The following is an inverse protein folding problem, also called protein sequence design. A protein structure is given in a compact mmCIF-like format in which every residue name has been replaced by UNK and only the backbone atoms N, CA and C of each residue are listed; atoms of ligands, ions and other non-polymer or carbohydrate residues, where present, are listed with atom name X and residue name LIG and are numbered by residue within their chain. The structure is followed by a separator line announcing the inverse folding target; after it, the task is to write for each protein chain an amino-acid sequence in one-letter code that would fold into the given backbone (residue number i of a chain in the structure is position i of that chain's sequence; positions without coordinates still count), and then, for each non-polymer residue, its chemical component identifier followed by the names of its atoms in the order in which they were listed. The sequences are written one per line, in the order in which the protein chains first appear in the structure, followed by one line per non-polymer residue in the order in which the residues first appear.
data_IF_596886951093
#
_entry.id   IF_596886951093
#
_cell.length_a   1.000
_cell.length_b   1.000
_cell.length_c   1.000
_cell.angle_alpha   90.00
_cell.angle_beta   90.00
_cell.angle_gamma   90.00
#
_symmetry.space_group_name_H-M   'P 1'
#
loop_
_entity.id
_entity.type
_entity.pdbx_description
1 polymer ?
#
# COMPACT_ATOMS: atom_id res chain seq x y z
N UNK A 1 18.23 19.72 5.30
CA UNK A 1 17.08 18.87 5.96
C UNK A 1 16.03 17.93 4.84
N UNK A 2 15.83 16.55 5.13
CA UNK A 2 14.42 16.58 4.09
C UNK A 2 13.48 15.47 4.77
N UNK A 3 12.26 15.72 5.02
CA UNK A 3 11.02 14.96 4.97
C UNK A 3 10.14 14.59 4.59
N UNK A 4 9.66 12.80 4.39
CA UNK A 4 9.05 12.52 3.03
C UNK A 4 7.76 12.05 4.44
N UNK A 5 6.49 12.36 3.35
CA UNK A 5 5.06 11.79 4.42
C UNK A 5 3.92 11.39 3.70
N UNK A 6 3.64 9.85 3.08
CA UNK A 6 3.62 8.98 4.39
C UNK A 6 5.31 8.04 4.35
N UNK A 7 5.10 7.23 5.32
CA UNK A 7 6.19 6.37 5.18
C UNK A 7 5.52 4.94 5.16
N UNK A 8 5.01 4.32 4.03
CA UNK A 8 4.46 2.81 3.87
C UNK A 8 5.60 1.90 4.31
N UNK A 9 5.06 0.57 4.63
CA UNK A 9 5.42 -0.53 4.79
C UNK A 9 5.60 -1.53 3.31
N UNK A 10 4.09 -1.19 3.01
CA UNK A 10 3.55 -1.65 1.06
C UNK A 10 3.25 -0.63 0.15
N UNK A 11 3.64 -0.92 -0.43
CA UNK A 11 2.75 -0.08 -1.89
C UNK A 11 2.04 -0.77 -2.58
N UNK A 12 0.65 -0.60 -2.37
CA UNK A 12 -0.39 -1.94 -3.31
C UNK A 12 -1.10 -0.98 -4.28
N UNK A 13 -1.39 0.45 -4.20
CA UNK A 13 -2.21 1.55 -5.39
C UNK A 13 -1.47 2.72 -5.36
N UNK A 14 -1.81 3.40 -6.17
CA UNK A 14 -0.95 4.27 -6.20
C UNK A 14 -1.49 5.26 -4.60
N UNK A 15 -0.16 5.77 -4.03
CA UNK A 15 -0.01 6.43 -2.90
C UNK A 15 0.43 7.77 -3.61
N UNK A 16 -0.26 8.80 -2.43
CA UNK A 16 0.38 10.05 -2.39
C UNK A 16 1.20 10.59 -1.46
N UNK A 17 2.36 11.37 -1.93
CA UNK A 17 3.46 11.45 -0.88
C UNK A 17 3.77 12.93 -0.73
N UNK A 18 3.88 13.87 0.21
CA UNK A 18 4.55 15.47 0.57
C UNK A 18 5.94 14.78 0.90
N UNK A 19 6.58 15.80 0.10
CA UNK A 19 8.00 16.15 0.37
C UNK A 19 8.40 17.26 0.93
N UNK A 20 8.92 17.62 1.98
CA UNK A 20 9.45 18.90 2.62
C UNK A 20 11.06 18.70 2.47
N UNK A 21 11.75 19.42 1.95
CA UNK A 21 13.16 19.84 1.47
C UNK A 21 13.59 21.17 1.72
N UNK A 22 14.67 21.70 2.51
CA UNK A 22 15.49 22.65 3.07
C UNK A 22 16.58 22.68 3.25
N UNK A 23 17.04 23.76 2.64
CA UNK A 23 18.57 23.93 3.37
C UNK A 23 18.62 25.39 3.27
N UNK A 24 19.19 25.97 4.71
CA UNK A 24 18.65 27.18 4.83
C UNK A 24 20.27 28.18 4.21
N UNK A 25 21.50 27.33 4.05
CA UNK A 25 23.13 28.16 3.94
C UNK A 25 23.20 28.29 2.96
N UNK A 26 22.88 27.12 1.65
CA UNK A 26 23.03 27.14 0.29
C UNK A 26 21.99 27.47 -0.59
N UNK A 27 20.95 27.10 0.08
CA UNK A 27 19.79 27.01 -0.75
C UNK A 27 19.79 25.89 -1.65
N UNK A 28 18.74 25.47 -2.54
CA UNK A 28 18.44 23.83 -3.28
C UNK A 28 19.28 24.13 -4.54
N UNK A 29 20.03 22.93 -4.83
CA UNK A 29 20.17 23.21 -6.66
C UNK A 29 18.85 22.20 -7.10
N UNK A 30 19.20 20.82 -6.74
CA UNK A 30 18.14 19.65 -7.37
C UNK A 30 17.84 18.80 -6.52
N UNK A 31 16.49 18.33 -6.97
CA UNK A 31 15.71 17.56 -5.49
C UNK A 31 15.73 16.07 -6.74
N UNK A 32 15.90 15.18 -6.62
CA UNK A 32 15.37 13.67 -7.45
C UNK A 32 14.83 12.94 -6.32
N UNK A 33 13.65 12.62 -6.92
CA UNK A 33 12.80 11.49 -6.28
C UNK A 33 12.65 10.23 -7.29
N UNK A 34 13.27 9.04 -6.35
CA UNK A 34 13.22 7.89 -7.34
C UNK A 34 12.91 7.06 -6.45
N UNK A 35 12.73 5.59 -7.39
CA UNK A 35 12.50 4.18 -6.37
C UNK A 35 13.46 3.25 -7.21
N UNK A 36 14.17 2.33 -6.74
CA UNK A 36 14.79 1.37 -6.98
C UNK A 36 14.10 -0.01 -6.75
N UNK A 37 14.45 -0.64 -7.87
CA UNK A 37 14.37 -2.12 -7.66
C UNK A 37 14.77 -2.97 -8.58
N UNK A 38 15.45 -4.24 -7.86
CA UNK A 38 16.12 -5.50 -8.39
C UNK A 38 17.58 -4.67 -9.38
N UNK A 39 17.92 -3.81 -8.78
CA UNK A 39 18.99 -2.69 -9.64
C UNK A 39 18.51 -1.96 -10.82
N UNK A 40 17.13 -1.60 -10.93
CA UNK A 40 16.37 -0.77 -11.69
C UNK A 40 16.48 0.69 -11.34
N UNK A 41 16.13 1.50 -11.22
CA UNK A 41 16.44 3.10 -10.68
C UNK A 41 15.10 3.42 -11.77
N UNK A 42 13.90 4.40 -11.22
CA UNK A 42 12.88 5.05 -11.73
C UNK A 42 12.61 5.91 -11.06
N UNK A 43 12.84 7.22 -11.86
CA UNK A 43 12.82 8.50 -11.38
C UNK A 43 11.77 8.84 -11.52
N UNK A 44 10.71 9.56 -10.21
CA UNK A 44 9.28 10.06 -10.39
C UNK A 44 9.15 11.32 -9.94
N UNK A 45 10.22 12.25 -9.68
CA UNK A 45 10.24 13.53 -9.57
C UNK A 45 11.93 13.81 -9.33
N UNK A 46 12.07 15.08 -10.94
CA UNK A 46 13.08 15.91 -10.60
C UNK A 46 13.01 16.89 -10.62
N UNK A 47 13.56 17.96 -9.83
CA UNK A 47 13.63 19.34 -10.38
C UNK A 47 14.84 20.15 -9.73
N UNK A 48 15.03 20.97 -10.76
CA UNK A 48 15.99 21.61 -10.24
C UNK A 48 16.17 23.28 -10.09
N UNK A 49 17.04 23.89 -9.60
CA UNK A 49 16.63 25.64 -8.62
C UNK A 49 17.99 26.10 -8.90
N UNK A 50 17.38 27.29 -9.98
CA UNK A 50 18.70 27.93 -10.18
C UNK A 50 18.87 28.97 -9.07
N UNK A 51 20.83 28.70 -9.12
CA UNK A 51 21.34 30.05 -8.43
C UNK A 51 21.06 31.48 -8.63
N UNK A 52 20.50 32.24 -7.37
CA UNK A 52 20.04 33.46 -7.94
C UNK A 52 20.51 34.39 -6.68
N UNK A 53 20.87 35.41 -7.09
CA UNK A 53 21.32 36.80 -6.41
C UNK A 53 22.99 36.61 -5.88
N UNK A 54 23.23 37.35 -4.59
CA UNK A 54 24.24 37.36 -3.97
C UNK A 54 24.17 36.28 -3.51
N UNK A 55 25.56 35.43 -2.95
CA UNK A 55 25.19 33.92 -2.22
C UNK A 55 24.02 33.50 -1.93
N UNK A 56 23.43 33.22 -3.03
CA UNK A 56 21.88 32.50 -3.47
C UNK A 56 20.73 33.13 -2.60
N UNK A 57 20.92 34.37 -1.91
CA UNK A 57 19.77 35.16 -1.05
C UNK A 57 18.97 35.18 -1.76
N UNK A 58 18.24 34.87 -3.08
CA UNK A 58 16.82 35.30 -4.04
C UNK A 58 16.56 33.70 -4.42
N UNK A 59 17.57 32.65 -4.06
CA UNK A 59 17.32 31.23 -4.36
C UNK A 59 16.23 30.50 -3.41
N UNK A 60 16.25 29.35 -4.36
CA UNK A 60 15.05 28.65 -3.19
C UNK A 60 15.98 27.68 -2.55
N UNK A 61 15.50 28.24 -0.61
CA UNK A 61 15.72 27.73 0.31
C UNK A 61 14.89 26.63 0.89
N UNK A 62 13.84 26.33 0.69
CA UNK A 62 12.63 24.79 1.25
C UNK A 62 11.69 24.98 0.01
N UNK A 63 11.60 23.78 -0.63
CA UNK A 63 10.52 23.36 -1.63
C UNK A 63 9.81 22.41 -0.47
N UNK A 64 8.37 22.00 -1.38
CA UNK A 64 7.11 21.65 -0.95
C UNK A 64 6.87 21.02 -2.32
N UNK A 65 6.54 19.76 -2.42
CA UNK A 65 6.43 19.09 -3.48
C UNK A 65 5.51 17.77 -2.73
N UNK A 66 4.24 17.74 -3.64
CA UNK A 66 3.40 16.59 -3.54
C UNK A 66 3.78 15.62 -4.74
N UNK A 67 3.75 14.27 -4.65
CA UNK A 67 3.59 14.00 -5.92
C UNK A 67 2.73 12.50 -5.26
N UNK A 68 2.71 11.49 -6.73
CA UNK A 68 2.08 9.93 -6.20
C UNK A 68 2.82 9.34 -6.96
N UNK A 69 2.77 7.64 -6.46
CA UNK A 69 3.70 6.57 -6.52
C UNK A 69 2.57 5.65 -7.32
N UNK A 70 2.93 5.14 -8.01
CA UNK A 70 1.89 3.86 -8.76
C UNK A 70 2.23 2.91 -9.07
N UNK A 71 2.66 1.56 -8.25
CA UNK A 71 3.13 0.79 -8.81
C UNK A 71 3.11 0.38 -10.20
N UNK A 72 1.61 -0.03 -10.41
CA UNK A 72 1.17 -0.26 -11.89
C UNK A 72 2.11 0.65 -13.12
N UNK A 73 1.68 2.30 -12.69
CA UNK A 73 2.02 3.26 -13.65
C UNK A 73 3.81 2.97 -13.96
N UNK A 74 4.10 2.84 -12.42
CA UNK A 74 5.90 2.54 -12.84
C UNK A 74 6.03 1.36 -13.25
N UNK A 75 5.37 0.11 -13.61
CA UNK A 75 5.96 -1.31 -14.07
C UNK A 75 6.73 -1.67 -12.95
N UNK A 76 6.68 -1.77 -11.79
CA UNK A 76 7.06 -2.32 -10.37
C UNK A 76 6.82 -3.40 -9.89
N UNK A 77 7.55 -4.84 -10.08
CA UNK A 77 7.58 -5.50 -9.60
C UNK A 77 7.11 -5.94 -8.09
N UNK A 78 6.46 -7.12 -8.01
CA UNK A 78 6.30 -7.53 -6.79
C UNK A 78 7.27 -7.47 -5.45
N UNK A 79 7.21 -7.49 -4.58
CA UNK A 79 8.61 -7.74 -3.40
C UNK A 79 9.10 -6.25 -3.39
N UNK A 80 10.67 -6.42 -2.69
CA UNK A 80 11.39 -5.43 -2.31
C UNK A 80 11.65 -4.39 -2.98
N UNK A 81 11.36 -2.95 -2.30
CA UNK A 81 11.78 -1.53 -3.19
C UNK A 81 12.70 -0.47 -2.20
N UNK A 82 13.23 0.02 -2.81
CA UNK A 82 13.31 1.41 -2.07
C UNK A 82 13.20 2.32 -2.56
N UNK A 83 12.79 3.65 -1.60
CA UNK A 83 12.39 5.06 -1.92
C UNK A 83 13.18 5.79 -1.52
N UNK A 84 13.85 6.61 -2.86
CA UNK A 84 15.24 7.28 -2.76
C UNK A 84 14.65 9.43 -3.06
N UNK A 85 15.52 9.85 -2.01
CA UNK A 85 15.77 11.42 -2.24
C UNK A 85 16.51 11.56 -2.07
N UNK A 86 17.30 12.52 -3.26
CA UNK A 86 18.31 12.59 -3.34
C UNK A 86 18.60 14.43 -3.47
N UNK A 87 18.89 15.32 -2.47
CA UNK A 87 18.81 16.36 -2.59
C UNK A 87 20.38 16.91 -2.63
N UNK A 88 20.67 18.17 -3.88
CA UNK A 88 21.44 18.63 -3.44
C UNK A 88 21.90 19.86 -3.31
N UNK A 89 22.39 20.77 -2.43
CA UNK A 89 22.44 22.40 -2.21
C UNK A 89 23.34 23.35 -3.41
N UNK A 90 23.75 24.39 -3.21
CA UNK A 90 24.62 25.34 -3.85
C UNK A 90 25.90 25.60 -3.24
N UNK A 91 26.67 25.01 -1.92
CA UNK A 91 27.37 24.65 -1.77
C UNK A 91 28.54 24.44 -2.28
N UNK A 92 29.87 25.56 -1.70
CA UNK A 92 31.22 25.24 -2.84
C UNK A 92 32.26 24.61 -1.91
N UNK A 93 31.53 24.21 -0.77
CA UNK A 93 32.62 23.22 -0.12
C UNK A 93 32.86 21.64 -1.05
N UNK A 94 34.13 21.52 -1.13
CA UNK A 94 34.79 20.01 -1.02
C UNK A 94 34.72 19.88 -2.72
N UNK A 95 34.75 21.22 -3.37
CA UNK A 95 35.01 21.12 -5.20
C UNK A 95 34.12 21.56 -6.06
N UNK A 96 33.08 22.04 -5.15
CA UNK A 96 32.15 23.22 -6.18
C UNK A 96 30.34 22.14 -6.62
N UNK A 97 30.76 20.89 -6.09
CA UNK A 97 29.54 19.89 -6.85
C UNK A 97 28.50 19.91 -5.57
N UNK A 98 28.27 20.74 -4.86
CA UNK A 98 27.18 20.96 -3.75
C UNK A 98 27.59 19.38 -2.51
N UNK A 99 26.78 20.04 -1.40
CA UNK A 99 26.85 18.95 -0.31
C UNK A 99 25.24 17.69 -1.14
N UNK A 100 25.35 16.37 -0.85
CA UNK A 100 24.38 15.70 -0.98
C UNK A 100 23.85 15.22 0.40
N UNK A 101 22.29 15.08 -0.02
CA UNK A 101 21.80 14.46 1.15
C UNK A 101 20.84 13.47 0.64
N UNK A 102 21.38 11.88 1.16
CA UNK A 102 20.62 11.22 1.10
C UNK A 102 19.44 10.72 1.78
N UNK A 103 18.22 10.62 1.60
CA UNK A 103 17.07 9.48 2.49
C UNK A 103 16.57 8.58 1.84
N UNK A 104 15.83 7.47 2.02
CA UNK A 104 16.27 5.96 1.70
C UNK A 104 14.92 5.54 2.63
N UNK A 105 14.56 4.93 2.21
CA UNK A 105 12.86 4.19 2.38
C UNK A 105 12.58 2.98 2.13
N UNK A 106 12.47 1.97 2.72
CA UNK A 106 12.49 0.61 1.90
C UNK A 106 10.94 0.12 2.54
N UNK A 107 10.49 0.05 1.18
CA UNK A 107 9.15 -0.64 1.06
C UNK A 107 8.68 -1.92 0.12
N UNK A 108 7.99 -2.16 0.20
CA UNK A 108 7.09 -3.91 -0.50
C UNK A 108 6.32 -3.41 -1.01
N UNK A 109 6.46 -3.70 -2.81
CA UNK A 109 5.28 -3.65 -3.68
C UNK A 109 4.79 -5.03 -3.71
N UNK A 110 3.45 -4.71 -3.37
CA UNK A 110 2.13 -5.94 -3.37
C UNK A 110 0.95 -5.53 -3.94
N UNK A 111 0.91 -6.06 -4.72
CA UNK A 111 -0.10 -5.28 -5.26
C UNK A 111 -1.20 -6.73 -5.86
N UNK A 112 -1.38 -7.57 -5.32
CA UNK A 112 -1.97 -8.76 -5.65
C UNK A 112 -3.17 -9.37 -4.39
N UNK A 113 -4.24 -9.09 -4.75
CA UNK A 113 -4.94 -9.64 -3.51
C UNK A 113 -5.40 -11.01 -2.89
N UNK A 114 -5.23 -11.25 -1.97
CA UNK A 114 -5.10 -12.31 -1.46
C UNK A 114 -6.04 -13.46 -2.08
N UNK A 115 -5.93 -14.88 -2.47
CA UNK A 115 -6.77 -15.89 -2.55
C UNK A 115 -8.24 -16.32 -1.70
N UNK A 116 -8.99 -16.41 -1.59
CA UNK A 116 -9.98 -17.21 -1.01
C UNK A 116 -11.60 -17.90 -1.54
N UNK A 117 -11.09 -19.06 -1.04
CA UNK A 117 -12.33 -19.97 -1.89
C UNK A 117 -12.86 -20.38 -0.45
N UNK A 118 -14.57 -20.84 -0.59
CA UNK A 118 -15.16 -22.02 0.09
C UNK A 118 -14.88 -23.46 -0.16
N UNK A 119 -14.84 -24.28 0.96
CA UNK A 119 -14.15 -25.58 1.12
C UNK A 119 -15.65 -26.02 1.07
N UNK A 120 -16.40 -25.68 2.14
CA UNK A 120 -18.00 -26.16 1.86
C UNK A 120 -18.88 -26.03 1.05
N UNK A 121 -19.74 -26.76 0.46
CA UNK A 121 -20.37 -26.63 -1.06
C UNK A 121 -22.22 -26.37 -0.76
N UNK A 122 -22.59 -26.92 0.43
CA UNK A 122 -24.32 -26.39 0.75
C UNK A 122 -24.64 -25.92 1.90
N UNK A 123 -24.84 -24.47 1.90
CA UNK A 123 -25.23 -23.17 2.56
C UNK A 123 -26.79 -23.10 2.34
N UNK A 124 -26.87 -23.44 3.67
CA UNK A 124 -28.89 -22.92 3.19
C UNK A 124 -29.45 -21.79 4.45
N UNK A 125 -29.54 -20.99 3.97
CA UNK A 125 -29.79 -19.60 4.96
C UNK A 125 -31.07 -19.21 4.52
N UNK A 126 -31.68 -19.12 6.06
CA UNK A 126 -32.71 -18.27 5.62
C UNK A 126 -32.78 -16.95 6.22
N UNK A 127 -33.47 -15.96 6.18
CA UNK A 127 -33.85 -14.70 6.53
C UNK A 127 -33.88 -14.65 8.29
N UNK A 128 -32.78 -13.85 8.60
CA UNK A 128 -32.52 -14.27 10.08
C UNK A 128 -32.00 -15.17 10.67
N UNK A 129 -31.75 -16.07 9.85
CA UNK A 129 -31.11 -17.21 10.18
C UNK A 129 -29.57 -16.94 10.07
N UNK A 130 -28.53 -17.87 10.48
CA UNK A 130 -27.27 -17.92 10.70
C UNK A 130 -26.69 -19.34 10.07
N UNK A 131 -25.58 -19.37 9.88
CA UNK A 131 -24.64 -20.64 8.93
C UNK A 131 -23.09 -20.43 9.25
N UNK A 132 -22.34 -21.45 8.75
CA UNK A 132 -21.07 -21.77 9.06
C UNK A 132 -20.19 -22.21 7.67
N UNK A 133 -19.45 -21.16 7.38
CA UNK A 133 -18.56 -21.90 6.34
C UNK A 133 -17.49 -21.94 6.36
N UNK A 134 -16.66 -22.90 6.02
CA UNK A 134 -15.47 -23.57 5.51
C UNK A 134 -14.36 -22.72 4.77
N UNK A 135 -13.73 -22.18 4.73
CA UNK A 135 -13.09 -21.77 3.47
C UNK A 135 -11.30 -21.59 3.56
N UNK A 136 -10.72 -21.56 2.86
CA UNK A 136 -9.27 -21.35 2.63
C UNK A 136 -8.64 -19.92 2.14
N UNK A 137 -7.94 -19.38 3.02
CA UNK A 137 -6.85 -18.30 2.03
C UNK A 137 -6.15 -18.32 1.81
N UNK A 138 -5.46 -17.79 0.92
CA UNK A 138 -3.42 -17.42 0.82
C UNK A 138 -2.66 -17.51 1.71
N UNK A 139 -1.65 -17.62 2.08
CA UNK A 139 -0.81 -17.75 3.39
C UNK A 139 -0.37 -15.82 3.72
N UNK A 140 -0.55 -14.79 2.21
CA UNK A 140 -0.14 -13.43 2.91
C UNK A 140 -1.55 -12.94 3.34
N UNK A 141 -2.84 -13.43 3.24
CA UNK A 141 -4.13 -13.08 3.88
C UNK A 141 -3.85 -12.69 5.90
N UNK A 142 -4.43 -11.55 5.65
CA UNK A 142 -4.42 -11.14 6.92
C UNK A 142 -4.96 -11.00 8.21
N UNK A 143 -6.53 -10.52 7.47
CA UNK A 143 -7.89 -10.97 7.54
C UNK A 143 -8.48 -11.55 6.99
N UNK A 144 -10.06 -12.26 7.33
CA UNK A 144 -10.72 -12.64 6.53
C UNK A 144 -12.25 -12.89 6.87
N UNK A 145 -13.38 -12.99 6.71
CA UNK A 145 -14.37 -13.64 6.39
C UNK A 145 -15.65 -13.56 5.48
N UNK A 146 -17.04 -13.46 6.02
CA UNK A 146 -18.13 -13.27 5.30
C UNK A 146 -18.50 -11.91 5.47
N UNK A 147 -18.42 -11.47 4.19
CA UNK A 147 -19.20 -9.85 4.44
C UNK A 147 -20.81 -9.93 3.41
N UNK A 148 -21.91 -9.75 4.78
CA UNK A 148 -23.15 -9.60 4.32
C UNK A 148 -23.77 -8.28 4.00
N UNK A 149 -24.05 -7.59 2.87
CA UNK A 149 -23.80 -6.39 2.65
C UNK A 149 -22.65 -5.56 3.07
N UNK A 150 -22.72 -4.44 3.96
CA UNK A 150 -21.81 -4.35 4.87
C UNK A 150 -21.60 -4.72 6.28
N UNK A 151 -21.73 -5.44 6.83
CA UNK A 151 -21.12 -6.18 7.65
C UNK A 151 -20.57 -7.67 7.77
N UNK A 152 -19.17 -7.29 8.58
CA UNK A 152 -18.45 -8.13 8.11
C UNK A 152 -18.28 -9.12 9.45
N UNK A 153 -18.11 -10.22 9.20
CA UNK A 153 -18.31 -11.69 10.25
C UNK A 153 -16.45 -11.99 10.02
N UNK A 154 -16.02 -11.71 11.31
CA UNK A 154 -14.71 -12.09 11.13
C UNK A 154 -14.41 -13.52 11.18
N UNK A 155 -13.63 -14.47 10.42
CA UNK A 155 -13.26 -15.77 10.37
C UNK A 155 -12.02 -15.98 11.26
N UNK A 156 -11.95 -17.10 11.72
CA UNK A 156 -11.25 -17.98 12.77
C UNK A 156 -10.14 -19.00 12.05
N UNK A 157 -9.25 -19.04 12.00
CA UNK A 157 -7.91 -19.85 12.05
C UNK A 157 -8.82 -21.50 12.33
N UNK A 158 -8.65 -22.42 11.93
CA UNK A 158 -9.43 -23.87 12.20
C UNK A 158 -7.93 -24.42 13.19
N UNK A 159 -6.87 -23.89 13.01
CA UNK A 159 -5.72 -24.24 13.89
C UNK A 159 -5.21 -25.95 13.29
N UNK A 160 -5.68 -26.12 12.44
CA UNK A 160 -5.59 -27.78 12.06
C UNK A 160 -3.60 -27.84 11.45
N UNK A 161 -3.39 -28.29 11.81
CA UNK A 161 -2.02 -28.69 11.12
C UNK A 161 -2.27 -29.76 9.28
N UNK A 162 -3.41 -30.33 9.68
CA UNK A 162 -4.00 -30.79 8.18
C UNK A 162 -4.72 -30.17 7.32
N UNK A 163 -4.68 -28.37 7.33
CA UNK A 163 -5.17 -27.91 6.50
C UNK A 163 -5.25 -26.33 6.69
N UNK A 164 -3.66 -26.19 6.16
CA UNK A 164 -3.10 -24.58 6.57
C UNK A 164 -3.87 -23.78 5.56
N UNK A 165 -4.31 -22.31 6.34
CA UNK A 165 -4.97 -21.61 5.92
C UNK A 165 -6.51 -22.14 6.14
N UNK A 166 -7.22 -23.06 6.58
CA UNK A 166 -8.16 -23.03 6.49
C UNK A 166 -8.93 -22.22 7.89
N UNK A 167 -10.08 -21.73 7.48
CA UNK A 167 -10.74 -20.67 8.55
C UNK A 167 -12.08 -21.34 8.16
N UNK A 168 -12.90 -21.05 9.61
CA UNK A 168 -14.10 -20.94 9.85
C UNK A 168 -14.92 -19.91 10.24
N UNK A 169 -16.29 -19.31 9.80
CA UNK A 169 -16.59 -18.09 10.19
C UNK A 169 -18.50 -18.63 10.27
N UNK A 170 -18.46 -18.35 11.35
CA UNK A 170 -19.78 -18.00 11.47
C UNK A 170 -20.58 -17.22 11.33
N UNK A 171 -21.71 -16.56 10.42
CA UNK A 171 -22.09 -15.62 9.67
C UNK A 171 -23.66 -15.62 10.10
N UNK A 172 -24.24 -14.63 10.05
CA UNK A 172 -26.03 -14.58 10.37
C UNK A 172 -26.38 -13.49 9.18
N UNK A 173 -27.90 -13.61 8.32
CA UNK A 173 -28.56 -12.86 7.45
C UNK A 173 -29.56 -12.12 8.09
N UNK A 174 -29.45 -10.81 8.35
CA UNK A 174 -30.50 -9.76 9.25
C UNK A 174 -31.48 -10.37 8.22
N UNK A 175 -32.84 -10.46 9.47
CA UNK A 175 -34.45 -10.89 9.43
C UNK A 175 -34.97 -9.90 8.05
N UNK A 176 -34.54 -8.36 8.05
CA UNK A 176 -34.73 -7.73 7.45
C UNK A 176 -34.43 -7.33 6.07
N UNK A 177 -32.86 -8.22 5.86
CA UNK A 177 -31.88 -8.31 4.71
C UNK A 177 -33.16 -8.90 3.29
N UNK A 178 -32.67 -7.71 2.29
CA UNK A 178 -33.09 -8.05 0.67
C UNK A 178 -33.27 -9.09 0.29
N UNK A 179 -33.71 -9.85 -0.42
CA UNK A 179 -33.87 -11.21 -1.26
C UNK A 179 -32.50 -11.56 -1.73
N UNK A 180 -32.22 -10.50 -2.45
CA UNK A 180 -30.73 -10.37 -3.30
C UNK A 180 -29.79 -9.70 -2.14
N UNK A 181 -29.66 -9.37 -0.81
CA UNK A 181 -28.59 -9.28 -0.25
C UNK A 181 -27.44 -10.30 -0.44
N UNK A 182 -26.40 -9.63 -1.00
CA UNK A 182 -24.85 -10.09 -1.30
C UNK A 182 -24.16 -10.86 0.33
N UNK A 183 -23.77 -12.19 -0.17
CA UNK A 183 -23.29 -12.82 1.03
C UNK A 183 -21.90 -12.87 0.13
N UNK A 184 -21.00 -12.74 0.44
CA UNK A 184 -19.30 -12.80 0.07
C UNK A 184 -18.51 -13.54 0.72
N UNK A 185 -17.92 -14.36 0.62
CA UNK A 185 -16.29 -14.30 1.32
C UNK A 185 -15.06 -13.11 1.06
N UNK A 186 -14.60 -12.78 2.01
CA UNK A 186 -13.94 -11.12 2.21
C UNK A 186 -12.55 -11.54 2.62
N UNK A 187 -11.36 -11.33 2.35
CA UNK A 187 -10.12 -11.06 2.35
C UNK A 187 -9.32 -10.57 2.57
N UNK A 188 -8.51 -9.62 3.26
CA UNK A 188 -7.23 -8.34 3.03
C UNK A 188 -6.07 -8.96 3.48
N UNK A 189 -5.51 -8.40 2.67
CA UNK A 189 -3.63 -9.08 3.12
C UNK A 189 -3.33 -7.39 3.76
N UNK A 190 -2.14 -7.83 3.99
CA UNK A 190 -1.16 -6.81 4.76
C UNK A 190 -0.86 -5.20 4.36
N UNK A 191 -0.92 -5.37 2.56
CA UNK A 191 -1.02 -4.61 2.31
C UNK A 191 -2.35 -3.51 1.52
N UNK A 192 -3.23 -4.16 2.11
CA UNK A 192 -4.88 -3.76 2.57
C UNK A 192 -5.53 -4.46 0.78
N UNK A 193 -5.14 -5.14 -0.02
CA UNK A 193 -5.36 -5.76 -0.99
C UNK A 193 -6.67 -6.43 -0.71
N UNK A 194 -8.20 -6.26 -1.36
CA UNK A 194 -9.09 -6.83 -1.35
C UNK A 194 -9.33 -7.56 -2.13
N UNK A 195 -10.06 -9.01 -1.45
CA UNK A 195 -10.68 -10.02 -2.49
C UNK A 195 -11.93 -10.25 -1.97
N UNK A 196 -12.43 -10.08 -2.74
CA UNK A 196 -14.77 -10.63 -2.58
C UNK A 196 -14.84 -11.61 -3.49
N UNK A 197 -14.87 -12.57 -3.21
CA UNK A 197 -15.59 -13.86 -3.60
C UNK A 197 -16.99 -14.44 -3.38
N UNK A 198 -17.81 -14.77 -4.24
CA UNK A 198 -19.15 -15.22 -4.19
C UNK A 198 -18.61 -16.52 -3.85
N UNK A 199 -19.66 -17.23 -2.80
CA UNK A 199 -19.79 -19.01 -2.89
C UNK A 199 -20.91 -19.50 -2.97
N UNK A 200 -21.11 -20.62 -3.00
CA UNK A 200 -22.60 -21.34 -2.98
C UNK A 200 -23.51 -21.18 -1.77
N UNK A 201 -24.55 -20.18 -2.21
CA UNK A 201 -25.50 -20.39 -0.73
C UNK A 201 -26.57 -20.10 -1.23
N UNK A 202 -28.11 -20.77 -0.57
CA UNK A 202 -29.40 -21.03 -0.75
C UNK A 202 -30.29 -20.23 -0.07
N UNK A 203 -30.59 -18.74 -0.66
CA UNK A 203 -31.51 -18.17 0.70
C UNK A 203 -33.20 -18.31 0.67
#
# INVERSE_FOLDING_TARGET
EVTLAPLPEYLSEGSRFTLEAGDEKGGLRSLRVSIEQAGRETTVVEKTFPYQGLFNSDGVHRHEAAFEIDPLVLNLAQGRAELKVELFDHSRRGGGDGNRTLFTHNLTVDTIPPAIRALTRLHYINQGGSCLVVYQTSSDTEKSGVLVDRMLFPGFSSGGKASPGSHVCYFAVPHDAAVKTPVLLWAEDRAGNETRTPFYHRV
#
